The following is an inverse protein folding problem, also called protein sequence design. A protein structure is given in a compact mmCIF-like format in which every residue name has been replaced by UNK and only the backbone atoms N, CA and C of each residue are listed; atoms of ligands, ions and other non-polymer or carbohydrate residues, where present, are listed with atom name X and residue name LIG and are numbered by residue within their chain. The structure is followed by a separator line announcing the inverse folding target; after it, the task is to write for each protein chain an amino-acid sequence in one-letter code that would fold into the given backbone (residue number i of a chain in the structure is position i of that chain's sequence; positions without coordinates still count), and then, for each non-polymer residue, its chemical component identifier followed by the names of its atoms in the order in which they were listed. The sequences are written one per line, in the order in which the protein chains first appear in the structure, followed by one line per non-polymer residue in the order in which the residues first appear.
data_IF_594023877586
#
_entry.id   IF_594023877586
#
_cell.length_a   1.000
_cell.length_b   1.000
_cell.length_c   1.000
_cell.angle_alpha   90.00
_cell.angle_beta   90.00
_cell.angle_gamma   90.00
#
_symmetry.space_group_name_H-M   'P 1'
#
loop_
_entity.id
_entity.type
_entity.pdbx_description
1 polymer ?
#
# COMPACT_ATOMS: atom_id res chain seq x y z
N UNK A 1 4.98 -40.36 -43.39
CA UNK A 1 6.37 -39.88 -42.14
C UNK A 1 5.91 -38.25 -41.98
N UNK A 2 4.62 -38.24 -42.34
CA UNK A 2 4.71 -36.52 -42.24
C UNK A 2 3.63 -35.61 -41.01
N UNK A 3 2.84 -36.74 -40.54
CA UNK A 3 2.18 -36.18 -39.40
C UNK A 3 2.66 -36.32 -37.61
N UNK A 4 3.84 -36.84 -37.55
CA UNK A 4 4.65 -37.03 -36.56
C UNK A 4 5.55 -35.72 -36.42
N UNK A 5 5.76 -35.12 -36.94
CA UNK A 5 6.70 -33.47 -37.55
C UNK A 5 5.22 -32.72 -36.77
N UNK A 6 4.41 -32.22 -37.17
CA UNK A 6 3.10 -31.16 -36.96
C UNK A 6 2.88 -31.98 -35.84
N UNK A 7 2.77 -32.92 -35.08
CA UNK A 7 2.54 -33.41 -33.10
C UNK A 7 3.43 -33.15 -32.51
N UNK A 8 4.67 -32.67 -33.11
CA UNK A 8 5.59 -32.03 -31.88
C UNK A 8 5.41 -30.61 -31.80
N UNK A 9 4.82 -29.63 -32.70
CA UNK A 9 5.19 -28.27 -32.84
C UNK A 9 3.56 -27.78 -31.76
N UNK A 10 2.75 -28.88 -31.22
CA UNK A 10 1.32 -28.29 -30.52
C UNK A 10 1.37 -28.97 -29.14
N UNK A 11 2.72 -29.44 -28.46
CA UNK A 11 2.97 -29.92 -27.57
C UNK A 11 3.82 -28.81 -26.83
N UNK A 12 4.72 -28.25 -27.72
CA UNK A 12 5.46 -27.15 -27.16
C UNK A 12 4.33 -25.57 -26.99
N UNK A 13 3.45 -25.82 -27.84
CA UNK A 13 2.35 -24.20 -27.44
C UNK A 13 1.94 -24.47 -25.71
N UNK A 14 1.74 -25.69 -25.63
CA UNK A 14 0.35 -25.88 -24.42
C UNK A 14 1.45 -26.02 -22.93
N UNK A 15 2.95 -26.25 -23.18
CA UNK A 15 3.76 -25.60 -21.91
C UNK A 15 3.68 -24.11 -21.44
N UNK A 16 4.16 -23.27 -22.27
CA UNK A 16 4.42 -22.12 -22.34
C UNK A 16 2.66 -21.39 -21.38
N UNK A 17 1.89 -21.92 -21.72
CA UNK A 17 0.28 -21.28 -20.88
C UNK A 17 0.81 -21.61 -19.64
N UNK A 18 1.21 -22.80 -19.07
CA UNK A 18 1.06 -23.09 -17.22
C UNK A 18 2.17 -22.33 -16.84
N UNK A 19 2.57 -21.45 -16.88
CA UNK A 19 3.89 -20.31 -16.68
C UNK A 19 3.00 -19.04 -16.00
N UNK A 20 1.68 -18.76 -16.53
CA UNK A 20 1.56 -17.33 -15.97
C UNK A 20 0.01 -17.80 -14.74
N UNK A 21 0.46 -18.83 -14.05
CA UNK A 21 -0.07 -19.16 -12.34
C UNK A 21 0.82 -18.35 -11.71
N UNK A 22 1.07 -16.98 -11.51
CA UNK A 22 1.51 -16.32 -10.16
C UNK A 22 0.72 -17.40 -9.48
N UNK A 23 1.26 -18.02 -8.14
CA UNK A 23 1.10 -18.20 -6.94
C UNK A 23 0.88 -17.18 -6.56
N UNK A 24 -0.77 -16.28 -6.47
CA UNK A 24 -1.11 -15.41 -5.61
C UNK A 24 -0.99 -16.34 -4.35
N UNK A 25 -0.10 -15.74 -3.14
CA UNK A 25 -0.18 -16.27 -1.84
C UNK A 25 -1.36 -15.36 -1.59
N UNK A 26 -2.44 -15.67 -1.17
CA UNK A 26 -3.37 -15.16 -0.96
C UNK A 26 -3.27 -14.97 0.44
N UNK A 27 -2.58 -13.88 1.16
CA UNK A 27 -2.28 -13.97 2.56
C UNK A 27 -3.89 -14.51 3.01
N UNK A 28 -3.35 -15.44 3.64
CA UNK A 28 -4.87 -15.51 4.90
C UNK A 28 -5.55 -14.36 5.04
N UNK A 29 -7.16 -14.62 4.94
CA UNK A 29 -8.03 -13.29 5.35
C UNK A 29 -7.71 -13.25 7.04
N UNK A 30 -6.53 -12.94 7.69
CA UNK A 30 -6.75 -12.40 9.19
C UNK A 30 -7.40 -11.67 8.73
N UNK A 31 -8.42 -11.26 9.46
CA UNK A 31 -9.58 -10.09 9.70
C UNK A 31 -9.94 -8.73 8.77
N UNK A 32 -10.63 -8.81 7.56
CA UNK A 32 -10.74 -7.62 7.04
C UNK A 32 -10.92 -6.65 8.28
N UNK A 33 -9.77 -5.53 8.48
CA UNK A 33 -10.08 -4.53 9.20
C UNK A 33 -10.66 -3.69 8.26
N UNK A 34 -11.98 -3.34 8.56
CA UNK A 34 -12.97 -2.14 7.88
C UNK A 34 -12.34 -0.91 7.42
N UNK A 35 -11.34 -1.01 6.71
CA UNK A 35 -9.83 0.33 6.28
C UNK A 35 -10.48 1.30 6.60
N UNK A 36 -12.28 1.42 5.82
CA UNK A 36 -12.89 2.80 6.25
C UNK A 36 -13.31 3.10 7.80
N UNK A 37 -13.62 2.57 8.18
CA UNK A 37 -13.95 2.27 10.04
C UNK A 37 -12.46 2.86 10.60
N UNK A 38 -11.15 1.98 10.34
CA UNK A 38 -9.97 2.34 10.77
C UNK A 38 -9.50 4.01 10.32
N UNK A 39 -9.63 4.34 9.12
CA UNK A 39 -9.15 5.34 8.60
C UNK A 39 -10.11 6.82 9.15
N UNK A 40 -11.48 6.42 9.83
CA UNK A 40 -12.43 7.48 10.05
C UNK A 40 -11.89 7.58 11.64
N UNK A 41 -11.47 6.34 12.10
CA UNK A 41 -11.31 6.79 13.54
C UNK A 41 -9.66 7.14 13.54
N UNK A 42 -8.81 7.23 12.22
CA UNK A 42 -7.24 7.72 12.19
C UNK A 42 -7.72 9.38 12.23
N UNK A 43 -8.69 9.39 11.34
CA UNK A 43 -9.22 10.85 11.29
C UNK A 43 -9.92 11.51 12.49
N UNK A 44 -10.51 10.93 13.48
CA UNK A 44 -10.94 11.53 14.49
C UNK A 44 -10.51 12.10 15.73
N UNK A 45 -8.92 10.88 15.67
CA UNK A 45 -7.93 11.19 16.39
C UNK A 45 -7.03 12.56 15.89
N UNK A 46 -6.50 12.39 14.94
CA UNK A 46 -5.79 13.86 14.25
C UNK A 46 -6.52 14.87 13.51
N UNK A 47 -7.42 15.11 13.67
CA UNK A 47 -8.91 16.23 13.07
C UNK A 47 -8.22 17.11 13.91
N UNK A 48 -7.84 17.69 14.80
CA UNK A 48 -7.63 18.95 15.28
C UNK A 48 -5.61 19.91 14.55
N UNK A 49 -5.36 18.61 13.45
CA UNK A 49 -4.37 18.42 12.61
C UNK A 49 -4.87 18.48 11.24
N UNK A 50 -6.28 19.08 10.86
CA UNK A 50 -6.49 19.04 9.39
C UNK A 50 -6.90 20.22 8.89
N UNK A 51 -5.80 20.81 9.17
CA UNK A 51 -6.06 22.44 9.10
C UNK A 51 -4.37 23.11 8.72
N UNK A 52 -4.61 24.18 7.94
CA UNK A 52 -3.51 24.79 7.56
C UNK A 52 -2.24 25.58 8.82
N UNK A 53 -3.07 25.73 9.72
CA UNK A 53 -2.62 26.32 10.79
C UNK A 53 -1.70 25.19 11.49
N UNK A 54 -1.85 24.22 11.61
CA UNK A 54 -1.15 23.07 12.25
C UNK A 54 0.34 22.53 11.92
N UNK A 55 0.78 22.20 12.52
CA UNK A 55 2.52 21.84 12.36
C UNK A 55 1.56 20.13 11.69
N UNK A 56 2.93 19.69 10.75
CA UNK A 56 2.40 17.87 10.25
C UNK A 56 2.55 16.78 10.97
N UNK A 57 1.62 16.18 10.62
CA UNK A 57 1.89 14.45 11.38
C UNK A 57 1.61 13.45 10.48
N UNK A 58 2.08 12.50 9.66
CA UNK A 58 2.01 11.65 9.02
C UNK A 58 1.97 10.21 10.19
N UNK A 59 1.19 9.15 10.08
CA UNK A 59 0.51 8.17 10.38
C UNK A 59 0.54 6.74 9.33
N UNK A 60 1.19 6.00 10.01
CA UNK A 60 0.91 4.68 9.30
C UNK A 60 0.63 3.58 10.47
N UNK A 61 -0.36 2.88 9.66
CA UNK A 61 -0.68 1.52 10.80
C UNK A 61 -0.17 0.27 10.01
N UNK A 62 0.76 -0.54 10.75
CA UNK A 62 1.12 -2.15 10.32
C UNK A 62 0.67 -3.16 11.17
N UNK A 63 0.02 -4.16 10.56
CA UNK A 63 -0.42 -5.43 10.95
C UNK A 63 -0.21 -6.30 9.91
N UNK A 64 0.93 -7.49 10.66
CA UNK A 64 1.04 -8.55 10.13
C UNK A 64 2.37 -7.95 8.86
N UNK A 65 3.13 -7.28 8.92
CA UNK A 65 4.16 -6.55 7.87
C UNK A 65 3.43 -6.20 6.69
N UNK A 66 2.36 -5.25 6.98
CA UNK A 66 1.51 -4.67 5.80
C UNK A 66 0.73 -3.71 6.21
N UNK A 67 1.14 -2.62 5.78
CA UNK A 67 1.03 -0.86 5.85
C UNK A 67 -1.01 -1.32 5.35
N UNK A 68 -1.76 -1.01 6.71
CA UNK A 68 -3.00 -1.19 6.52
C UNK A 68 -4.02 0.43 7.06
N UNK A 69 -2.91 1.08 6.85
CA UNK A 69 -3.65 2.63 7.21
C UNK A 69 -2.34 3.11 7.02
N UNK A 70 -2.68 4.82 6.14
CA UNK A 70 -1.26 5.74 5.73
C UNK A 70 -2.16 7.28 5.87
N UNK A 71 -1.78 7.72 6.63
CA UNK A 71 -2.67 9.02 6.59
C UNK A 71 -1.42 10.56 6.98
N UNK A 72 -1.79 11.67 6.62
CA UNK A 72 -1.09 12.99 6.63
C UNK A 72 -1.74 13.98 6.87
N UNK A 73 -1.56 14.99 7.38
CA UNK A 73 -2.49 16.18 8.22
C UNK A 73 -1.48 16.93 8.22
N UNK A 74 -1.93 17.99 8.22
CA UNK A 74 -1.65 19.64 8.79
C UNK A 74 -0.12 20.12 7.89
N UNK A 75 0.53 21.11 7.92
CA UNK A 75 1.74 21.45 7.46
C UNK A 75 3.57 21.16 6.76
N UNK A 76 3.75 20.82 6.45
CA UNK A 76 5.63 20.75 6.43
C UNK A 76 5.64 22.86 6.43
N UNK A 77 5.45 23.41 5.97
CA UNK A 77 5.51 24.65 6.70
C UNK A 77 4.15 25.30 6.23
N UNK A 78 4.09 26.00 7.55
CA UNK A 78 2.75 26.30 7.84
C UNK A 78 2.88 28.09 7.15
N UNK A 79 3.65 28.96 6.93
CA UNK A 79 3.95 30.17 6.15
C UNK A 79 3.67 30.10 4.60
N UNK A 80 4.49 29.26 4.36
CA UNK A 80 4.44 29.05 2.93
C UNK A 80 3.29 28.35 2.30
N UNK A 81 2.36 27.17 3.33
CA UNK A 81 1.31 26.35 3.16
C UNK A 81 1.65 25.33 2.04
N UNK A 82 3.18 24.91 2.64
CA UNK A 82 3.31 23.46 2.01
C UNK A 82 2.78 22.02 2.72
N UNK A 83 1.78 21.37 2.25
CA UNK A 83 1.56 20.60 2.59
C UNK A 83 2.58 19.25 3.68
N UNK A 84 2.05 18.91 4.75
CA UNK A 84 2.94 17.76 4.85
C UNK A 84 2.42 16.19 4.29
N UNK A 85 3.55 15.22 4.22
CA UNK A 85 3.29 13.67 3.58
C UNK A 85 4.08 12.83 4.63
N UNK A 86 3.97 11.65 3.91
CA UNK A 86 5.09 10.43 4.64
C UNK A 86 6.45 10.85 3.20
N UNK A 87 6.30 11.57 2.71
CA UNK A 87 8.01 11.68 2.10
C UNK A 87 8.63 13.15 2.67
N UNK A 88 8.06 13.83 3.53
CA UNK A 88 8.46 15.09 4.00
C UNK A 88 9.79 14.38 5.00
N UNK A 89 10.80 14.84 5.30
CA UNK A 89 12.15 14.50 6.09
C UNK A 89 11.80 15.01 7.64
N UNK A 90 11.94 14.18 8.74
CA UNK A 90 11.67 14.89 9.74
C UNK A 90 13.00 14.26 10.51
N UNK A 91 13.47 15.38 11.34
CA UNK A 91 14.21 14.67 12.26
C UNK A 91 13.54 14.50 13.65
N UNK A 92 14.90 12.68 13.73
CA UNK A 92 13.83 12.38 15.53
C UNK A 92 15.17 12.88 16.25
N UNK A 93 14.47 13.58 17.61
CA UNK A 93 14.88 13.82 18.40
C UNK A 93 15.69 12.25 19.22
N UNK A 94 16.81 12.65 20.02
CA UNK A 94 17.15 11.25 20.88
C UNK A 94 17.50 12.03 22.11
N UNK A 95 17.01 11.55 22.80
CA UNK A 95 17.31 11.89 24.83
C UNK A 95 18.41 11.12 25.03
#
# INVERSE_FOLDING_TARGET
MRYKLFLAHLVSSILVIISFGQPSIKSKPGLFYNNSILNKKIDSIFSSFNNKKSPGVSVSVIQNGKVIAKKDYGMANIELQVPFSHQSVVRIGYS
#
